data_IF_503916715565
#
_entry.id   IF_503916715565
#
_cell.length_a   1.000
_cell.length_b   1.000
_cell.length_c   1.000
_cell.angle_alpha   90.00
_cell.angle_beta   90.00
_cell.angle_gamma   90.00
#
_symmetry.space_group_name_H-M   'P 1'
#
loop_
_entity.id
_entity.type
_entity.pdbx_description
1 polymer ?
#
# COMPACT_ATOMS: atom_id res chain seq x y z
N UNK A 1 -62.98 -20.70 -22.20
CA UNK A 1 -61.27 -20.04 -23.17
C UNK A 1 -60.58 -19.40 -22.18
N UNK A 2 -59.64 -20.80 -21.73
CA UNK A 2 -58.31 -20.31 -20.63
C UNK A 2 -57.03 -20.94 -21.08
N UNK A 3 -56.60 -19.55 -21.74
CA UNK A 3 -54.36 -19.82 -22.15
C UNK A 3 -53.79 -20.26 -21.34
N UNK A 4 -52.96 -21.51 -21.11
CA UNK A 4 -52.31 -21.32 -20.32
C UNK A 4 -51.08 -20.68 -20.02
N UNK A 5 -50.69 -19.94 -19.11
CA UNK A 5 -49.52 -18.93 -19.21
C UNK A 5 -48.33 -19.99 -18.55
N UNK A 6 -47.18 -20.12 -19.45
CA UNK A 6 -46.04 -20.85 -18.92
C UNK A 6 -44.99 -20.28 -18.18
N UNK A 7 -44.36 -20.90 -17.29
CA UNK A 7 -43.34 -19.85 -16.49
C UNK A 7 -42.55 -19.46 -16.78
N UNK A 8 -42.13 -18.43 -17.51
CA UNK A 8 -40.80 -17.47 -18.02
C UNK A 8 -39.76 -17.94 -17.07
N UNK A 9 -38.88 -18.78 -17.79
CA UNK A 9 -37.63 -19.40 -16.94
C UNK A 9 -36.86 -18.15 -16.67
N UNK A 10 -36.40 -17.62 -15.43
CA UNK A 10 -35.91 -16.13 -15.15
C UNK A 10 -34.32 -17.34 -15.37
N UNK A 11 -33.63 -16.49 -16.63
CA UNK A 11 -31.99 -16.95 -17.11
C UNK A 11 -31.68 -16.46 -15.65
N UNK A 12 -30.60 -17.07 -15.19
CA UNK A 12 -29.75 -16.66 -13.98
C UNK A 12 -29.18 -14.82 -14.48
N UNK A 13 -29.14 -14.29 -14.01
CA UNK A 13 -28.03 -12.84 -14.54
C UNK A 13 -26.67 -13.53 -14.40
N UNK A 14 -26.17 -13.81 -14.97
CA UNK A 14 -24.97 -14.03 -15.08
C UNK A 14 -23.70 -13.41 -13.92
N UNK A 15 -23.41 -14.07 -12.90
CA UNK A 15 -22.46 -13.90 -12.25
C UNK A 15 -21.21 -13.10 -12.81
N UNK A 16 -21.65 -11.03 -12.89
CA UNK A 16 -20.47 -10.77 -13.32
C UNK A 16 -19.49 -10.42 -12.36
N UNK A 17 -18.17 -11.08 -12.29
CA UNK A 17 -16.93 -11.37 -11.71
C UNK A 17 -16.57 -9.78 -11.02
N UNK A 18 -17.28 -9.94 -9.48
CA UNK A 18 -16.29 -8.72 -9.06
C UNK A 18 -15.62 -8.03 -9.46
N UNK A 19 -15.15 -6.81 -9.46
CA UNK A 19 -13.93 -6.62 -9.66
C UNK A 19 -13.15 -6.22 -8.61
N UNK A 20 -11.81 -7.29 -7.92
CA UNK A 20 -11.53 -7.31 -6.83
C UNK A 20 -11.13 -6.10 -6.06
N UNK A 21 -11.59 -5.41 -5.03
CA UNK A 21 -10.92 -3.75 -4.16
C UNK A 21 -9.65 -4.20 -4.59
N UNK A 22 -9.13 -2.59 -4.74
CA UNK A 22 -7.98 -2.08 -4.20
C UNK A 22 -6.92 -3.12 -3.69
N UNK A 23 -7.55 -2.81 -2.59
CA UNK A 23 -6.71 -3.53 -1.71
C UNK A 23 -5.75 -5.15 -1.73
N UNK A 24 -7.36 -5.74 -2.39
CA UNK A 24 -7.18 -7.43 -3.31
C UNK A 24 -6.04 -7.49 -4.06
N UNK A 25 -6.34 -6.55 -5.20
CA UNK A 25 -4.90 -6.52 -5.86
C UNK A 25 -3.55 -6.29 -5.43
N UNK A 26 -3.52 -5.27 -4.45
CA UNK A 26 -2.14 -4.99 -4.05
C UNK A 26 -1.83 -6.13 -3.31
N UNK A 27 -2.47 -6.63 -2.80
CA UNK A 27 -2.34 -8.16 -1.69
C UNK A 27 -1.99 -9.44 -2.99
N UNK A 28 -2.33 -9.62 -4.18
CA UNK A 28 -2.27 -10.50 -5.17
C UNK A 28 -0.83 -9.92 -5.63
N UNK A 29 -0.64 -8.76 -6.17
CA UNK A 29 0.97 -7.96 -6.62
C UNK A 29 1.25 -8.69 -5.66
N UNK A 30 1.62 -8.28 -3.94
CA UNK A 30 2.51 -8.64 -3.01
C UNK A 30 2.91 -10.44 -2.81
N UNK A 31 2.08 -10.91 -2.93
CA UNK A 31 2.54 -12.11 -2.71
C UNK A 31 3.32 -12.83 -4.47
N UNK A 32 2.65 -11.82 -5.81
CA UNK A 32 3.35 -11.93 -6.75
C UNK A 32 4.91 -11.81 -7.00
N UNK A 33 4.65 -10.68 -6.22
CA UNK A 33 6.15 -10.19 -6.46
C UNK A 33 7.29 -10.96 -5.41
N UNK A 34 6.43 -11.07 -4.01
CA UNK A 34 7.85 -11.54 -2.66
C UNK A 34 7.28 -12.47 -1.91
N UNK A 35 6.49 -13.45 -2.47
CA UNK A 35 5.73 -14.61 -1.92
C UNK A 35 5.45 -14.22 -0.35
N UNK A 36 5.04 -15.03 0.42
CA UNK A 36 4.15 -15.16 1.66
C UNK A 36 4.95 -14.53 2.61
N UNK A 37 6.42 -14.97 2.95
CA UNK A 37 7.47 -14.33 4.06
C UNK A 37 7.51 -12.99 4.01
N UNK A 38 7.34 -12.45 2.93
CA UNK A 38 7.99 -10.90 2.80
C UNK A 38 5.97 -10.14 2.63
N UNK A 39 5.33 -10.72 2.03
CA UNK A 39 4.05 -9.96 1.89
C UNK A 39 3.04 -9.99 3.83
N UNK A 40 3.69 -10.90 4.01
CA UNK A 40 3.06 -11.50 5.84
C UNK A 40 4.01 -10.62 6.80
N UNK A 41 5.41 -10.17 6.21
CA UNK A 41 6.45 -9.29 7.43
C UNK A 41 5.80 -8.06 7.76
N UNK A 42 5.19 -7.94 9.18
CA UNK A 42 4.18 -7.16 9.62
C UNK A 42 5.50 -5.73 10.00
N UNK A 43 6.76 -6.03 10.22
CA UNK A 43 7.24 -4.72 10.39
C UNK A 43 8.18 -4.27 9.33
N UNK A 44 8.34 -5.09 7.91
CA UNK A 44 8.64 -4.55 6.90
C UNK A 44 7.07 -4.05 6.17
N UNK A 45 6.31 -4.65 6.46
CA UNK A 45 4.87 -3.48 6.12
C UNK A 45 4.65 -2.36 6.27
N UNK A 46 5.28 -2.12 7.70
CA UNK A 46 5.37 -1.03 8.86
C UNK A 46 6.31 0.38 8.31
N UNK A 47 7.38 -0.09 8.02
CA UNK A 47 8.88 0.37 7.90
C UNK A 47 8.57 0.70 5.91
N UNK A 48 8.06 -0.10 5.12
CA UNK A 48 7.56 0.11 3.45
C UNK A 48 6.45 1.51 4.08
N UNK A 49 5.64 1.70 4.79
CA UNK A 49 4.54 2.60 4.76
C UNK A 49 4.82 3.92 5.47
N UNK A 50 5.77 3.85 6.59
CA UNK A 50 6.27 5.04 6.73
C UNK A 50 7.46 5.65 5.60
N UNK A 51 8.60 4.79 4.87
CA UNK A 51 9.10 5.59 4.02
C UNK A 51 8.59 6.06 3.20
N UNK A 52 7.15 5.51 2.34
CA UNK A 52 6.46 6.32 1.37
C UNK A 52 5.40 7.41 2.16
N UNK A 53 5.60 7.17 3.23
CA UNK A 53 4.31 8.53 3.62
C UNK A 53 5.33 9.29 3.69
N UNK A 54 6.46 9.17 4.39
CA UNK A 54 7.95 10.29 4.40
C UNK A 54 8.09 11.12 3.04
N UNK A 55 8.51 10.34 2.30
CA UNK A 55 8.86 10.55 0.82
C UNK A 55 7.38 11.38 0.50
N UNK A 56 6.31 11.05 0.26
CA UNK A 56 5.21 11.95 0.03
C UNK A 56 5.35 13.32 0.53
N UNK A 57 5.41 13.60 2.23
CA UNK A 57 5.51 14.60 3.01
C UNK A 57 6.81 15.48 3.07
N UNK A 58 8.32 14.37 1.95
CA UNK A 58 9.25 15.16 1.92
C UNK A 58 9.12 16.17 0.48
N UNK A 59 8.29 15.53 -0.55
CA UNK A 59 8.38 15.74 -2.12
C UNK A 59 7.18 16.83 -1.31
N UNK A 60 6.35 17.16 -0.96
CA UNK A 60 5.42 18.43 -0.04
C UNK A 60 6.52 19.59 0.23
N UNK A 61 7.82 19.39 0.51
CA UNK A 61 8.66 20.45 1.01
C UNK A 61 8.67 20.26 2.85
N UNK A 62 8.28 19.06 3.52
CA UNK A 62 8.14 18.77 4.88
C UNK A 62 10.09 18.87 5.00
N UNK A 63 10.73 19.36 6.41
CA UNK A 63 11.85 19.50 6.58
C UNK A 63 12.25 17.81 7.25
N UNK A 64 13.52 17.76 7.49
CA UNK A 64 13.74 16.50 8.20
C UNK A 64 13.64 16.88 9.48
N UNK A 65 13.78 17.83 10.25
CA UNK A 65 13.68 18.34 11.39
C UNK A 65 11.86 18.28 11.72
N UNK A 66 11.50 19.02 11.03
CA UNK A 66 10.03 18.38 11.21
C UNK A 66 9.80 17.00 11.38
N UNK A 67 10.11 16.38 10.55
CA UNK A 67 9.64 14.88 10.63
C UNK A 67 10.67 14.21 11.31
N UNK A 68 11.55 14.34 12.37
CA UNK A 68 12.21 14.24 13.33
C UNK A 68 11.10 14.43 14.67
N UNK A 69 11.05 15.50 14.99
CA UNK A 69 9.66 16.32 15.49
C UNK A 69 8.50 15.54 15.67
N UNK A 70 8.04 14.85 14.99
CA UNK A 70 6.30 14.51 14.36
C UNK A 70 6.75 13.16 15.04
N UNK A 71 8.29 12.31 15.13
CA UNK A 71 8.47 11.49 15.32
C UNK A 71 8.43 11.25 16.85
N UNK A 72 9.44 12.39 17.32
CA UNK A 72 9.27 12.16 18.52
C UNK A 72 7.87 12.24 19.54
N UNK A 73 7.44 13.42 18.57
CA UNK A 73 5.78 13.61 19.55
C UNK A 73 5.29 11.98 19.68
N UNK A 74 4.92 11.53 18.18
CA UNK A 74 3.96 10.31 18.09
C UNK A 74 4.63 9.09 18.78
N UNK A 75 5.63 9.33 19.21
CA UNK A 75 6.20 8.23 20.30
C UNK A 75 6.35 8.25 22.11
N UNK A 76 5.75 9.56 22.01
CA UNK A 76 5.88 9.78 23.57
C UNK A 76 4.28 9.69 23.98
N UNK A 77 3.40 8.87 23.25
CA UNK A 77 1.96 8.97 23.44
C UNK A 77 1.90 7.35 23.46
N UNK A 78 0.96 7.05 24.18
CA UNK A 78 0.67 5.36 24.56
C UNK A 78 0.06 5.24 22.90
N UNK A 79 0.33 3.63 22.82
CA UNK A 79 -0.24 3.25 21.27
C UNK A 79 -1.66 3.28 20.97
N UNK A 80 -2.12 3.65 19.75
CA UNK A 80 -3.69 3.59 19.55
C UNK A 80 -3.84 2.29 19.02
N UNK A 81 -5.48 2.32 19.12
CA UNK A 81 -5.96 0.83 18.56
C UNK A 81 -5.93 0.72 16.51
N UNK A 82 -5.40 -0.11 16.34
CA UNK A 82 -4.62 -0.56 14.66
C UNK A 82 -5.47 0.11 13.64
N UNK A 83 -7.59 -0.22 14.04
CA UNK A 83 -8.53 0.32 13.43
C UNK A 83 -8.59 1.60 12.87
N UNK A 84 -8.24 2.47 14.16
CA UNK A 84 -8.81 3.66 14.28
C UNK A 84 -7.28 4.31 13.24
N UNK A 85 -6.38 3.74 13.74
CA UNK A 85 -4.73 4.37 12.92
C UNK A 85 -5.05 3.98 11.12
N UNK A 86 -5.45 2.94 11.15
CA UNK A 86 -5.84 2.93 9.75
C UNK A 86 -7.02 4.33 9.25
N UNK A 87 -8.00 4.51 10.16
CA UNK A 87 -8.81 5.20 9.86
C UNK A 87 -8.35 7.04 9.94
N UNK A 88 -7.38 7.19 10.95
CA UNK A 88 -7.34 8.41 10.75
C UNK A 88 -5.62 8.24 9.29
N UNK A 89 -5.19 7.57 9.54
CA UNK A 89 -3.75 8.03 8.19
C UNK A 89 -4.90 7.82 7.16
N UNK A 90 -5.82 7.08 6.59
CA UNK A 90 -6.81 7.24 5.19
C UNK A 90 -7.25 8.73 5.36
N UNK A 91 -7.91 9.07 6.35
CA UNK A 91 -8.28 10.10 6.26
C UNK A 91 -7.28 11.64 6.04
N UNK A 92 -6.10 11.25 6.96
CA UNK A 92 -4.97 12.83 6.96
C UNK A 92 -4.50 12.46 5.26
N UNK A 93 -4.37 11.28 4.97
CA UNK A 93 -3.62 11.18 3.33
C UNK A 93 -4.91 11.86 2.19
N UNK A 94 -5.92 11.56 2.31
CA UNK A 94 -6.73 12.23 1.87
C UNK A 94 -7.29 14.07 1.63
N UNK A 95 -6.92 13.95 3.20
CA UNK A 95 -6.85 15.25 3.07
C UNK A 95 -5.45 16.00 2.28
N UNK A 96 -4.30 15.56 2.60
CA UNK A 96 -3.28 15.97 1.98
C UNK A 96 -3.50 15.87 0.89
N UNK A 97 -3.49 15.19 0.13
CA UNK A 97 -3.78 15.07 -1.73
C UNK A 97 -4.82 15.83 -2.05
N UNK A 98 -5.66 16.27 -1.16
CA UNK A 98 -6.33 17.36 -1.50
C UNK A 98 -6.15 19.00 -1.57
N UNK A 99 -4.91 19.17 -0.38
CA UNK A 99 -4.43 19.94 0.17
C UNK A 99 -3.40 20.24 -1.61
N UNK A 100 -2.63 19.45 -1.49
CA UNK A 100 -1.70 19.22 -3.09
C UNK A 100 -2.55 19.16 -4.15
N UNK A 101 -3.53 18.97 -4.08
CA UNK A 101 -3.85 18.89 -5.90
C UNK A 101 -3.87 17.73 -6.51
N UNK A 102 -4.16 16.48 -5.61
CA UNK A 102 -3.38 15.19 -6.20
C UNK A 102 -5.23 14.62 -6.28
N UNK A 103 -5.49 13.53 -6.64
CA UNK A 103 -5.90 12.70 -6.40
C UNK A 103 -5.59 11.24 -6.11
N UNK A 104 -5.65 10.86 -4.75
CA UNK A 104 -5.62 9.56 -3.75
C UNK A 104 -5.57 8.24 -4.57
N UNK A 105 -6.85 8.24 -5.35
CA UNK A 105 -7.58 7.13 -5.83
C UNK A 105 -6.46 6.80 -7.18
N UNK A 106 -7.08 7.80 -8.16
CA UNK A 106 -6.20 7.73 -9.23
C UNK A 106 -4.63 7.36 -9.68
N UNK A 107 -3.96 7.89 -8.34
CA UNK A 107 -2.36 8.31 -8.33
C UNK A 107 -2.10 6.67 -7.47
N UNK A 108 -3.06 6.32 -6.46
CA UNK A 108 -3.00 4.80 -6.17
C UNK A 108 -3.21 3.53 -7.68
N UNK A 109 -4.17 4.28 -8.36
CA UNK A 109 -3.93 2.93 -8.95
C UNK A 109 -3.11 3.14 -10.55
N UNK A 110 -2.34 4.09 -10.86
CA UNK A 110 -1.76 4.63 -11.68
C UNK A 110 -0.32 3.98 -11.53
N UNK A 111 -0.06 3.74 -9.98
CA UNK A 111 1.47 3.21 -9.24
C UNK A 111 1.23 2.16 -9.06
N UNK A 112 -0.05 1.04 -9.18
CA UNK A 112 -0.20 -0.35 -9.22
C UNK A 112 0.07 -0.95 -10.67
N UNK A 113 -0.52 -0.05 -11.45
CA UNK A 113 -0.40 -0.49 -13.21
C UNK A 113 1.08 -0.33 -13.20
N UNK A 114 1.89 0.80 -12.80
CA UNK A 114 3.05 0.80 -13.12
C UNK A 114 3.97 -0.13 -12.82
N UNK A 115 3.57 -0.81 -11.60
CA UNK A 115 4.64 -1.48 -10.69
C UNK A 115 3.93 -3.49 -11.07
N UNK A 116 3.09 -3.29 -11.53
CA UNK A 116 3.00 -4.94 -11.80
C UNK A 116 3.31 -5.20 -13.30
N UNK A 117 3.98 -4.59 -13.92
CA UNK A 117 4.49 -4.98 -15.34
C UNK A 117 6.15 -5.98 -14.74
N UNK A 118 6.09 -6.90 -15.74
CA UNK A 118 6.79 -7.95 -15.51
C UNK A 118 8.35 -7.58 -15.39
N UNK A 119 9.07 -6.53 -16.18
CA UNK A 119 10.25 -5.74 -16.26
C UNK A 119 10.51 -5.08 -14.73
N UNK A 120 9.16 -4.50 -14.34
CA UNK A 120 9.21 -3.98 -12.48
C UNK A 120 9.49 -4.64 -11.38
N UNK A 121 8.57 -5.46 -11.47
CA UNK A 121 8.52 -6.80 -10.99
C UNK A 121 9.96 -7.47 -11.08
N UNK A 122 10.60 -7.98 -11.86
CA UNK A 122 11.95 -7.85 -12.07
C UNK A 122 12.62 -7.56 -11.15
N UNK A 123 12.93 -6.45 -11.74
CA UNK A 123 13.65 -5.15 -11.21
C UNK A 123 13.57 -5.32 -9.22
N UNK A 124 12.30 -5.52 -9.21
CA UNK A 124 11.97 -5.16 -7.41
C UNK A 124 12.64 -6.34 -6.80
N UNK A 125 12.48 -7.79 -7.03
CA UNK A 125 12.65 -8.89 -6.90
C UNK A 125 14.51 -9.14 -6.85
N UNK A 126 15.08 -8.57 -7.94
CA UNK A 126 17.06 -8.26 -8.26
C UNK A 126 17.11 -7.03 -6.57
N UNK A 127 16.52 -6.13 -6.68
CA UNK A 127 16.88 -5.12 -5.61
C UNK A 127 16.53 -6.04 -4.19
N UNK A 128 15.55 -6.67 -4.18
CA UNK A 128 15.30 -7.55 -2.62
C UNK A 128 16.21 -8.20 -2.82
N UNK A 129 16.35 -9.27 -3.21
CA UNK A 129 18.00 -10.19 -3.26
C UNK A 129 18.86 -9.56 -2.97
N UNK A 130 18.99 -8.75 -3.86
CA UNK A 130 20.44 -7.80 -3.25
C UNK A 130 20.53 -7.22 -1.81
N UNK A 131 19.30 -6.56 -1.18
CA UNK A 131 19.05 -6.32 0.19
C UNK A 131 19.16 -7.45 1.34
N UNK A 132 18.39 -8.94 0.83
CA UNK A 132 18.96 -10.04 1.67
C UNK A 132 19.81 -10.54 1.86
N UNK A 133 20.82 -10.00 0.49
CA UNK A 133 22.26 -10.74 0.84
C UNK A 133 23.49 -9.89 1.57
N UNK A 134 23.16 -8.33 1.77
CA UNK A 134 24.12 -7.01 1.78
C UNK A 134 23.87 -7.56 3.88
N UNK A 135 22.42 -7.51 4.17
CA UNK A 135 21.76 -7.24 5.41
C UNK A 135 21.18 -8.21 5.92
N UNK A 136 21.10 -8.82 6.87
CA UNK A 136 19.60 -9.67 7.10
C UNK A 136 18.97 -8.55 8.53
N UNK A 137 18.51 -7.77 7.52
CA UNK A 137 17.44 -6.51 8.63
C UNK A 137 18.22 -5.06 9.23
N UNK A 138 19.14 -5.01 8.18
CA UNK A 138 19.73 -3.31 8.63
C UNK A 138 19.02 -2.07 8.58
N UNK A 139 17.88 -2.00 9.58
CA UNK A 139 17.58 -0.61 9.79
C UNK A 139 17.97 0.13 8.43
N UNK A 140 16.70 1.13 7.38
CA UNK A 140 17.39 1.93 7.28
C UNK A 140 18.04 1.69 5.24
N UNK A 141 17.57 1.92 4.48
CA UNK A 141 18.62 1.95 3.17
C UNK A 141 19.62 2.89 3.29
N UNK A 142 20.79 2.57 2.97
CA UNK A 142 22.30 3.39 3.27
C UNK A 142 22.44 3.31 5.10
N UNK A 143 23.42 1.97 4.98
CA UNK A 143 24.14 1.91 6.74
C UNK A 143 25.37 3.60 6.84
N UNK A 144 25.14 5.04 7.26
CA UNK A 144 25.81 4.82 7.97
C UNK A 144 26.83 4.09 8.91
N UNK A 145 28.12 3.55 8.34
CA UNK A 145 28.96 2.98 9.18
C UNK A 145 29.76 4.23 9.71
N UNK A 146 29.17 3.94 11.09
CA UNK A 146 30.11 5.11 11.99
C UNK A 146 31.66 5.01 12.60
N UNK A 147 32.19 5.61 11.88
CA UNK A 147 33.23 5.79 12.73
C UNK A 147 33.60 7.42 13.78
#
# INVERSE_FOLDING_TARGET
>A
MTVPVEPTSEIPLNDAQAVPSYQARVAEWMMTCFGPDITNCLSERCFRFFEEAGELCQALGMTEDQARDLVAYTWSRDKGEPSQEVGGAVVTLAALCHAAGLDMAADGEAELARIDTPQTIYNIRRKHHAKTLRTPHSALPGGADET
#
